data_IF_753427489386
#
_entry.id   IF_753427489386
#
_cell.length_a   1.000
_cell.length_b   1.000
_cell.length_c   1.000
_cell.angle_alpha   90.00
_cell.angle_beta   90.00
_cell.angle_gamma   90.00
#
_symmetry.space_group_name_H-M   'P 1'
#
loop_
_entity.id
_entity.type
_entity.pdbx_description
1 polymer ?
#
# COMPACT_ATOMS: atom_id res chain seq x y z
N UNK A 1 -31.99 68.83 -11.02
CA UNK A 1 -31.74 67.99 -10.51
C UNK A 1 -31.73 66.42 -11.12
N UNK A 2 -31.12 66.43 -12.09
CA UNK A 2 -31.43 65.07 -13.32
C UNK A 2 -31.36 63.19 -11.93
N UNK A 3 -32.35 62.92 -11.96
CA UNK A 3 -31.97 61.25 -11.04
C UNK A 3 -30.77 60.90 -11.76
N UNK A 4 -29.96 60.59 -11.04
CA UNK A 4 -29.09 59.51 -11.56
C UNK A 4 -29.63 58.15 -11.93
N UNK A 5 -29.67 57.37 -12.17
CA UNK A 5 -29.66 55.99 -12.48
C UNK A 5 -28.73 55.29 -12.37
N UNK A 6 -28.95 54.58 -10.96
CA UNK A 6 -27.86 53.67 -10.86
C UNK A 6 -27.86 52.21 -12.19
N UNK A 7 -27.02 52.05 -12.66
CA UNK A 7 -27.26 49.85 -13.12
C UNK A 7 -26.73 49.35 -12.32
N UNK A 8 -27.33 48.14 -11.97
CA UNK A 8 -26.50 47.14 -12.10
C UNK A 8 -26.28 45.78 -12.89
N UNK A 9 -26.92 46.12 -13.94
CA UNK A 9 -26.72 45.09 -14.94
C UNK A 9 -26.73 46.01 -16.26
N UNK A 10 -25.87 45.30 -17.21
CA UNK A 10 -26.16 45.55 -18.89
C UNK A 10 -26.86 45.26 -19.54
N UNK A 11 -28.04 45.22 -19.98
CA UNK A 11 -28.91 44.34 -20.55
C UNK A 11 -28.54 44.77 -22.56
N UNK A 12 -29.03 44.00 -23.17
CA UNK A 12 -28.96 44.13 -24.90
C UNK A 12 -29.89 45.47 -24.87
N UNK A 13 -30.80 45.57 -23.96
CA UNK A 13 -31.86 46.49 -24.34
C UNK A 13 -31.10 47.95 -24.48
N UNK A 14 -30.37 47.88 -23.04
CA UNK A 14 -29.40 48.96 -22.78
C UNK A 14 -28.50 49.74 -23.38
N UNK A 15 -28.08 48.79 -24.09
CA UNK A 15 -26.97 48.47 -24.97
C UNK A 15 -27.52 49.65 -26.31
N UNK A 16 -28.54 48.90 -26.83
CA UNK A 16 -28.99 49.76 -28.03
C UNK A 16 -29.80 51.23 -27.63
N UNK A 17 -29.52 51.76 -26.14
CA UNK A 17 -29.86 52.99 -26.11
C UNK A 17 -28.29 53.89 -25.88
N UNK A 18 -28.64 55.34 -25.85
CA UNK A 18 -27.37 55.85 -25.41
C UNK A 18 -27.09 56.17 -23.83
N UNK A 19 -28.17 55.72 -22.64
CA UNK A 19 -28.33 55.75 -21.64
C UNK A 19 -27.68 55.63 -20.32
N UNK A 20 -26.87 54.21 -21.04
CA UNK A 20 -25.56 53.98 -20.15
C UNK A 20 -24.33 54.67 -20.35
N UNK A 21 -24.23 55.57 -21.36
CA UNK A 21 -23.29 56.30 -21.18
C UNK A 21 -22.89 57.44 -20.34
N UNK A 22 -23.87 57.83 -19.58
CA UNK A 22 -24.31 58.96 -18.48
C UNK A 22 -24.66 57.82 -17.08
N UNK A 23 -24.53 56.86 -17.23
CA UNK A 23 -25.29 56.16 -16.21
C UNK A 23 -24.47 55.85 -14.89
N UNK A 24 -24.42 55.75 -13.92
CA UNK A 24 -23.70 55.39 -12.87
C UNK A 24 -23.96 54.17 -12.53
N UNK A 25 -22.71 53.12 -12.83
CA UNK A 25 -22.09 51.47 -12.44
C UNK A 25 -23.04 52.19 -10.88
N UNK A 26 -23.04 50.69 -10.39
CA UNK A 26 -23.08 50.30 -9.31
C UNK A 26 -21.58 49.73 -8.54
N UNK A 27 -20.88 50.67 -7.64
CA UNK A 27 -19.71 50.52 -7.62
C UNK A 27 -19.42 48.79 -6.82
N UNK A 28 -18.52 47.98 -7.24
CA UNK A 28 -18.22 46.55 -6.63
C UNK A 28 -16.92 46.64 -5.97
N UNK A 29 -17.16 45.84 -5.06
CA UNK A 29 -15.54 45.84 -4.15
C UNK A 29 -14.98 44.20 -4.68
N UNK A 30 -13.99 44.55 -5.52
CA UNK A 30 -12.93 43.21 -5.58
C UNK A 30 -12.54 42.51 -4.70
N UNK A 31 -12.35 43.26 -3.41
CA UNK A 31 -11.52 42.45 -2.03
C UNK A 31 -12.68 41.68 -1.80
N UNK A 32 -14.06 41.44 -1.60
CA UNK A 32 -15.18 40.40 -1.58
C UNK A 32 -14.76 39.50 -2.08
N UNK A 33 -14.59 38.56 -0.91
CA UNK A 33 -14.78 37.23 -1.29
C UNK A 33 -16.02 36.13 -2.16
N UNK A 34 -15.92 36.18 -3.74
CA UNK A 34 -16.77 35.88 -4.11
C UNK A 34 -17.00 33.91 -3.41
N UNK A 35 -18.13 33.98 -3.64
CA UNK A 35 -18.70 32.53 -3.24
C UNK A 35 -18.33 31.01 -4.20
N UNK A 36 -17.39 30.79 -3.77
CA UNK A 36 -17.16 29.92 -5.04
C UNK A 36 -17.70 28.55 -4.81
N UNK A 37 -18.37 28.33 -6.12
CA UNK A 37 -19.24 26.96 -6.20
C UNK A 37 -18.27 25.79 -5.09
N UNK A 38 -18.96 25.16 -4.59
CA UNK A 38 -18.19 24.03 -4.15
C UNK A 38 -18.25 22.86 -4.79
N UNK A 39 -17.17 22.90 -5.67
CA UNK A 39 -17.00 21.71 -6.45
C UNK A 39 -16.51 20.02 -6.02
N UNK A 40 -16.82 18.97 -5.95
CA UNK A 40 -16.97 17.74 -5.61
C UNK A 40 -14.91 17.28 -5.34
N UNK A 41 -14.61 16.62 -4.46
CA UNK A 41 -12.93 16.29 -4.31
C UNK A 41 -12.71 15.03 -4.05
N UNK A 42 -11.82 14.33 -4.32
CA UNK A 42 -11.56 13.06 -4.19
C UNK A 42 -10.70 12.78 -2.44
N UNK A 43 -11.04 11.87 -2.24
CA UNK A 43 -10.44 11.45 -0.49
C UNK A 43 -8.87 12.11 -0.52
N UNK A 44 -7.79 12.23 -0.15
CA UNK A 44 -6.46 12.04 -0.42
C UNK A 44 -6.17 10.88 -0.30
N UNK A 45 -6.80 9.87 0.20
CA UNK A 45 -5.83 8.59 0.57
C UNK A 45 -6.46 8.23 -1.02
N UNK A 46 -7.53 8.60 -1.89
CA UNK A 46 -7.26 7.27 -3.01
C UNK A 46 -7.35 8.36 -4.35
N UNK A 47 -6.68 9.83 -3.89
CA UNK A 47 -5.98 10.32 -4.88
C UNK A 47 -4.29 9.54 -4.92
N UNK A 48 -3.47 9.41 -3.72
CA UNK A 48 -2.85 8.86 -3.23
C UNK A 48 -2.84 7.10 -4.17
N UNK A 49 -3.45 6.67 -3.87
CA UNK A 49 -3.73 5.37 -4.11
C UNK A 49 -3.54 5.40 -5.83
N UNK A 50 -4.43 6.22 -6.08
CA UNK A 50 -4.57 6.45 -7.94
C UNK A 50 -3.48 7.01 -8.35
N UNK A 51 -2.79 7.68 -7.99
CA UNK A 51 -1.17 8.15 -7.99
C UNK A 51 0.03 6.93 -8.36
N UNK A 52 -0.25 5.97 -7.15
CA UNK A 52 0.61 4.79 -7.16
C UNK A 52 0.50 3.85 -7.82
N UNK A 53 -0.75 3.40 -7.80
CA UNK A 53 -1.04 2.40 -9.24
C UNK A 53 -0.40 3.04 -10.46
N UNK A 54 -0.72 4.84 -11.10
CA UNK A 54 -0.16 4.86 -12.02
C UNK A 54 1.19 4.86 -12.03
N UNK A 55 1.85 4.73 -11.08
CA UNK A 55 3.64 5.32 -10.91
C UNK A 55 4.14 3.49 -11.43
N UNK A 56 3.21 2.41 -10.51
CA UNK A 56 3.58 0.98 -10.82
C UNK A 56 3.10 0.47 -12.41
N UNK A 57 2.39 0.55 -12.97
CA UNK A 57 1.68 0.50 -14.11
C UNK A 57 2.02 0.84 -15.15
N UNK A 58 2.72 2.83 -15.11
CA UNK A 58 3.99 3.02 -16.31
C UNK A 58 5.61 2.57 -15.92
N UNK A 59 5.85 1.74 -14.65
CA UNK A 59 7.16 1.14 -14.47
C UNK A 59 6.66 -0.36 -14.95
N UNK A 60 5.89 -0.61 -15.65
CA UNK A 60 5.84 -2.25 -16.56
C UNK A 60 5.07 -3.48 -15.43
N UNK A 61 4.39 -2.60 -14.45
CA UNK A 61 3.70 -3.83 -13.34
C UNK A 61 2.00 -4.23 -13.39
N UNK A 62 1.29 -5.13 -13.52
CA UNK A 62 0.36 -5.42 -12.98
C UNK A 62 -0.09 -5.16 -12.22
N UNK A 63 -1.41 -5.22 -11.92
CA UNK A 63 -2.02 -5.18 -10.43
C UNK A 63 -2.71 -6.26 -9.99
N UNK A 64 -2.65 -6.88 -9.33
CA UNK A 64 -3.37 -8.12 -8.66
C UNK A 64 -4.12 -7.94 -7.52
N UNK A 65 -5.75 -8.88 -7.32
CA UNK A 65 -6.71 -8.93 -6.35
C UNK A 65 -6.56 -9.97 -6.01
N UNK A 66 -6.64 -10.14 -5.00
CA UNK A 66 -7.08 -11.63 -4.02
C UNK A 66 -8.06 -11.08 -2.12
N UNK A 67 -8.55 -12.01 -2.20
CA UNK A 67 -9.52 -12.19 -1.06
C UNK A 67 -8.43 -11.78 0.32
N UNK A 68 -9.38 -11.09 1.06
CA UNK A 68 -9.12 -10.80 2.28
C UNK A 68 -9.15 -11.41 3.39
N UNK A 69 -10.15 -12.58 3.07
CA UNK A 69 -9.78 -14.06 4.20
C UNK A 69 -8.67 -15.22 3.89
N UNK A 70 -8.08 -15.27 4.73
CA UNK A 70 -6.31 -16.49 4.72
C UNK A 70 -6.41 -17.67 4.85
N UNK A 71 -5.72 -18.13 5.02
CA UNK A 71 -5.50 -19.53 6.04
C UNK A 71 -4.06 -18.78 6.85
N UNK A 72 -3.66 -19.44 7.93
CA UNK A 72 -2.66 -19.31 8.22
C UNK A 72 -1.26 -19.59 7.66
N UNK A 73 -1.62 -20.81 7.21
CA UNK A 73 -0.76 -21.43 6.21
C UNK A 73 -0.52 -20.59 5.15
N UNK A 74 -1.25 -20.09 4.18
CA UNK A 74 -1.03 -18.97 3.13
C UNK A 74 -0.28 -17.71 3.40
N UNK A 75 -0.71 -17.14 4.86
CA UNK A 75 -0.25 -15.90 5.55
C UNK A 75 1.20 -16.19 5.90
N UNK A 76 1.67 -17.20 6.30
CA UNK A 76 2.68 -17.60 7.41
C UNK A 76 3.66 -18.37 7.46
N UNK A 77 3.14 -19.92 6.67
CA UNK A 77 3.62 -20.93 6.27
C UNK A 77 4.34 -21.02 5.09
N UNK A 78 3.62 -20.54 4.31
CA UNK A 78 4.36 -20.49 2.56
C UNK A 78 5.38 -19.24 2.61
N UNK A 79 5.55 -18.29 4.24
CA UNK A 79 6.62 -17.12 3.52
C UNK A 79 7.60 -17.95 5.22
N UNK A 80 7.38 -18.87 5.35
CA UNK A 80 8.88 -19.41 5.98
C UNK A 80 8.49 -18.93 7.64
N UNK A 81 7.79 -18.63 8.21
CA UNK A 81 7.37 -17.58 9.71
C UNK A 81 6.93 -18.53 10.43
N UNK A 82 7.84 -19.21 11.25
CA UNK A 82 7.85 -20.66 11.94
C UNK A 82 6.16 -20.21 12.94
N UNK A 83 6.10 -21.72 13.15
CA UNK A 83 4.78 -21.27 14.11
C UNK A 83 4.35 -21.06 15.20
N UNK A 84 5.47 -20.66 16.53
CA UNK A 84 5.90 -20.09 17.38
C UNK A 84 6.20 -19.11 17.25
N UNK A 85 6.37 -17.89 16.10
CA UNK A 85 6.57 -16.76 15.88
C UNK A 85 5.41 -15.60 16.91
N UNK A 86 6.13 -14.71 17.39
CA UNK A 86 4.61 -13.92 18.14
C UNK A 86 3.56 -13.68 17.00
N UNK A 87 3.98 -12.95 15.55
CA UNK A 87 3.37 -12.25 15.07
C UNK A 87 1.83 -13.60 14.73
N UNK A 88 1.90 -14.87 15.60
CA UNK A 88 0.86 -15.64 14.92
C UNK A 88 0.39 -15.37 16.43
N UNK A 89 0.19 -14.83 17.24
CA UNK A 89 -0.34 -14.64 18.14
C UNK A 89 -1.53 -14.45 18.14
N UNK A 90 -2.50 -14.62 19.21
CA UNK A 90 -4.19 -14.23 19.06
C UNK A 90 -4.14 -12.05 19.19
N UNK A 91 -3.07 -12.07 19.74
CA UNK A 91 -2.90 -10.71 20.06
C UNK A 91 -2.33 -9.65 19.06
N UNK A 92 -1.80 -10.10 18.08
CA UNK A 92 -1.57 -9.36 16.84
C UNK A 92 -1.84 -9.74 15.40
N UNK A 93 -3.03 -10.77 15.54
CA UNK A 93 -3.79 -11.83 14.38
C UNK A 93 -5.00 -11.68 14.61
N UNK A 94 -5.90 -11.44 13.42
CA UNK A 94 -7.34 -11.62 13.98
C UNK A 94 -7.73 -12.79 12.91
N UNK A 95 -8.07 -13.91 13.76
CA UNK A 95 -8.37 -15.33 13.71
C UNK A 95 -9.87 -15.20 13.52
N UNK A 96 -10.46 -16.01 12.35
CA UNK A 96 -11.85 -16.06 12.22
C UNK A 96 -12.43 -17.36 13.44
N UNK A 97 -13.35 -17.02 13.82
CA UNK A 97 -14.77 -17.74 14.11
C UNK A 97 -15.09 -18.27 13.25
N UNK A 98 -15.59 -18.17 12.28
CA UNK A 98 -16.19 -18.75 10.54
C UNK A 98 -15.77 -18.01 9.71
N UNK A 99 -14.83 -18.69 8.62
CA UNK A 99 -14.76 -20.22 9.22
C UNK A 99 -13.64 -20.22 10.12
N UNK A 100 -13.79 -20.82 10.84
CA UNK A 100 -12.32 -21.42 12.04
C UNK A 100 -11.02 -22.07 10.96
N UNK A 101 -11.54 -23.03 10.05
CA UNK A 101 -10.74 -23.61 9.21
C UNK A 101 -10.75 -23.74 8.11
N UNK A 102 -9.80 -23.65 6.92
CA UNK A 102 -9.73 -23.65 5.78
C UNK A 102 -8.75 -24.44 5.18
N UNK A 103 -9.61 -25.50 4.33
CA UNK A 103 -8.72 -26.71 3.69
C UNK A 103 -7.82 -26.11 2.93
N UNK A 104 -6.44 -26.62 2.88
CA UNK A 104 -4.79 -26.37 1.98
C UNK A 104 -5.08 -27.37 1.26
N UNK A 105 -4.27 -27.49 0.09
CA UNK A 105 -4.25 -28.97 -0.66
C UNK A 105 -3.07 -29.35 0.14
N UNK A 106 -2.84 -30.81 -0.04
CA UNK A 106 -2.21 -32.01 1.05
C UNK A 106 -0.88 -31.79 0.38
N UNK A 107 -0.62 -31.77 -0.57
CA UNK A 107 0.17 -31.74 -1.28
C UNK A 107 1.96 -30.55 -0.55
N UNK A 108 1.15 -29.63 -0.77
CA UNK A 108 1.60 -28.25 -0.09
C UNK A 108 1.73 -28.24 1.32
N UNK A 109 0.68 -28.37 2.08
CA UNK A 109 0.87 -28.66 3.08
C UNK A 109 2.12 -29.43 3.66
N UNK A 110 1.93 -30.80 3.25
CA UNK A 110 3.43 -31.57 3.20
C UNK A 110 5.14 -30.80 2.70
N UNK A 111 4.97 -29.87 1.84
CA UNK A 111 6.06 -29.47 1.43
C UNK A 111 6.29 -28.33 2.23
N UNK A 112 4.78 -27.85 2.92
CA UNK A 112 5.41 -26.78 4.06
C UNK A 112 6.30 -27.42 4.89
N UNK A 113 5.10 -28.68 5.70
CA UNK A 113 5.83 -29.17 6.58
C UNK A 113 6.92 -29.35 6.38
N UNK A 114 8.10 -30.24 5.94
CA UNK A 114 9.23 -30.21 5.56
C UNK A 114 9.96 -29.59 5.54
N UNK A 115 9.72 -28.41 4.75
CA UNK A 115 10.63 -27.12 4.89
C UNK A 115 10.57 -26.78 6.58
N UNK A 116 9.92 -26.56 7.28
CA UNK A 116 9.75 -26.10 8.34
C UNK A 116 10.48 -26.83 9.54
N UNK A 117 10.04 -27.95 8.88
CA UNK A 117 10.68 -29.39 9.92
C UNK A 117 12.39 -29.97 10.14
N UNK A 118 12.69 -29.75 8.35
CA UNK A 118 13.87 -30.02 7.89
C UNK A 118 14.75 -29.39 6.99
N UNK A 119 14.09 -27.97 5.99
CA UNK A 119 15.07 -27.63 5.31
C UNK A 119 14.12 -27.71 4.05
N UNK A 120 13.53 -29.16 3.72
CA UNK A 120 13.14 -29.70 2.17
C UNK A 120 14.07 -30.03 1.61
N UNK A 121 14.64 -29.76 0.30
CA UNK A 121 15.65 -29.72 -0.66
C UNK A 121 16.24 -28.65 -0.95
N UNK A 122 16.33 -27.54 0.25
CA UNK A 122 17.11 -26.44 0.68
C UNK A 122 18.01 -26.93 1.12
N UNK A 123 18.91 -25.47 0.99
CA UNK A 123 20.12 -25.96 2.33
C UNK A 123 20.28 -25.61 3.46
N UNK A 124 18.96 -25.47 3.93
CA UNK A 124 18.78 -24.92 5.48
C UNK A 124 18.45 -26.19 6.12
N UNK A 125 18.38 -26.28 7.44
CA UNK A 125 17.76 -27.50 8.49
C UNK A 125 16.44 -27.11 8.95
N UNK A 126 16.00 -26.42 8.14
CA UNK A 126 14.70 -25.93 8.91
C UNK A 126 14.42 -25.00 10.12
N UNK A 127 13.27 -24.98 10.70
CA UNK A 127 13.47 -24.16 12.36
C UNK A 127 13.23 -25.31 12.99
N UNK A 128 12.99 -26.64 13.07
CA UNK A 128 12.89 -27.91 13.54
C UNK A 128 11.26 -27.94 14.62
N UNK A 129 11.33 -28.90 15.17
CA UNK A 129 10.15 -28.88 16.12
C UNK A 129 9.18 -29.45 14.93
N UNK A 130 7.60 -29.56 15.63
CA UNK A 130 6.61 -30.17 14.72
C UNK A 130 5.91 -29.57 14.27
N UNK A 131 5.39 -29.27 12.94
CA UNK A 131 4.59 -28.97 12.34
C UNK A 131 3.18 -29.01 12.80
N UNK A 132 2.20 -28.29 12.82
CA UNK A 132 0.80 -28.52 12.91
C UNK A 132 0.20 -28.28 11.95
N UNK A 133 -0.62 -28.42 10.91
CA UNK A 133 -1.65 -28.52 10.06
C UNK A 133 -2.64 -27.95 10.39
N UNK A 134 -3.55 -28.20 11.49
CA UNK A 134 -4.67 -27.70 12.36
C UNK A 134 -4.21 -26.10 12.28
N UNK A 135 -2.87 -25.69 12.54
CA UNK A 135 -2.67 -24.16 12.73
C UNK A 135 -2.52 -23.70 11.49
N UNK A 136 -1.79 -24.45 10.60
CA UNK A 136 -2.00 -23.95 8.96
C UNK A 136 -3.20 -23.70 8.36
N UNK A 137 -4.20 -24.19 9.06
CA UNK A 137 -5.60 -24.56 8.37
C UNK A 137 -6.72 -23.23 9.20
N UNK A 138 -6.25 -22.82 9.88
CA UNK A 138 -6.76 -21.69 11.00
C UNK A 138 -7.01 -20.86 9.67
N UNK A 139 -8.53 -20.06 9.93
CA UNK A 139 -9.13 -19.03 9.05
C UNK A 139 -8.53 -18.13 9.76
N UNK A 140 -7.99 -16.75 9.15
CA UNK A 140 -7.70 -15.21 9.76
C UNK A 140 -8.01 -14.44 8.52
N UNK A 141 -8.03 -13.13 9.10
CA UNK A 141 -7.64 -11.73 8.21
C UNK A 141 -6.18 -11.66 7.81
N UNK A 142 -5.79 -11.59 7.19
CA UNK A 142 -4.50 -11.35 6.12
C UNK A 142 -4.07 -10.04 6.85
N UNK A 143 -2.81 -10.34 7.17
CA UNK A 143 -1.32 -9.66 8.09
C UNK A 143 -0.82 -8.64 7.51
N UNK A 144 -0.21 -9.15 6.10
CA UNK A 144 -0.02 -8.35 4.74
C UNK A 144 -0.93 -8.84 3.55
N UNK A 145 -0.07 -8.52 2.48
CA UNK A 145 -0.09 -8.37 0.73
C UNK A 145 0.52 -8.90 0.62
N UNK A 146 1.02 -10.04 1.04
CA UNK A 146 2.82 -10.96 0.32
C UNK A 146 2.09 -12.37 0.30
N UNK A 147 0.96 -12.55 0.98
CA UNK A 147 -0.05 -13.61 0.89
C UNK A 147 -0.44 -13.67 -0.58
N UNK A 148 -1.28 -12.16 -1.46
CA UNK A 148 -1.48 -12.32 -2.94
C UNK A 148 -0.17 -12.32 -3.89
N UNK A 149 0.59 -11.92 -3.33
CA UNK A 149 1.90 -12.18 -4.40
C UNK A 149 2.38 -14.13 -4.15
N UNK A 150 2.42 -14.44 -3.04
CA UNK A 150 2.79 -16.22 -2.81
C UNK A 150 1.87 -16.72 -3.92
N UNK A 151 0.31 -16.43 -3.59
CA UNK A 151 -0.93 -16.93 -4.37
C UNK A 151 -0.83 -17.23 -5.65
N UNK A 152 -0.09 -15.67 -6.16
CA UNK A 152 -0.01 -15.74 -7.47
C UNK A 152 0.89 -16.02 -8.34
N UNK A 153 2.55 -16.34 -7.37
CA UNK A 153 3.35 -17.42 -7.74
C UNK A 153 3.20 -18.87 -7.56
N UNK A 154 2.13 -19.38 -6.66
CA UNK A 154 1.72 -20.40 -6.43
C UNK A 154 1.18 -21.10 -8.23
N UNK A 155 0.53 -19.86 -8.34
CA UNK A 155 -0.66 -20.34 -9.93
C UNK A 155 0.42 -19.98 -11.42
N UNK A 156 1.94 -19.41 -11.19
CA UNK A 156 2.18 -19.24 -12.16
C UNK A 156 3.72 -19.14 -11.97
N UNK A 157 4.04 -20.42 -11.20
CA UNK A 157 5.83 -20.66 -10.98
C UNK A 157 6.43 -20.68 -12.07
N UNK A 158 6.33 -20.45 -13.22
CA UNK A 158 7.18 -20.52 -14.43
C UNK A 158 7.39 -19.20 -15.22
N UNK A 159 6.50 -18.26 -14.94
CA UNK A 159 6.43 -17.61 -16.23
C UNK A 159 7.00 -15.50 -15.77
N UNK A 160 7.43 -15.49 -16.08
CA UNK A 160 8.07 -13.85 -15.50
C UNK A 160 7.12 -13.12 -15.04
N UNK A 161 7.19 -12.43 -13.89
CA UNK A 161 5.98 -11.19 -13.97
C UNK A 161 6.30 -10.17 -13.08
N UNK A 162 5.90 -9.03 -13.42
CA UNK A 162 6.38 -7.90 -12.43
C UNK A 162 4.59 -7.46 -12.26
N UNK A 163 4.30 -7.53 -10.76
CA UNK A 163 3.31 -7.70 -10.02
C UNK A 163 3.26 -6.60 -8.60
N UNK A 164 2.24 -6.02 -8.33
CA UNK A 164 1.75 -5.41 -7.52
C UNK A 164 0.37 -5.43 -6.82
N UNK A 165 0.11 -5.17 -5.57
CA UNK A 165 -1.17 -5.21 -5.06
C UNK A 165 -1.04 -3.73 -3.96
N UNK A 166 -2.26 -3.13 -3.99
CA UNK A 166 -2.45 -1.77 -2.82
C UNK A 166 -3.49 -2.78 -2.38
N UNK A 167 -3.69 -2.88 -1.27
CA UNK A 167 -4.64 -3.48 -0.41
C UNK A 167 -4.85 -3.93 1.15
N UNK A 168 -5.84 -3.27 1.74
CA UNK A 168 -5.96 -3.21 2.88
C UNK A 168 -5.45 -4.58 3.95
N UNK A 169 -4.79 -4.45 4.42
CA UNK A 169 -4.45 -5.55 6.04
C UNK A 169 -5.02 -5.36 6.96
N UNK A 170 -4.59 -6.26 8.20
CA UNK A 170 -5.39 -7.12 9.37
C UNK A 170 -4.53 -6.92 10.07
N UNK A 171 -4.29 -6.38 11.21
CA UNK A 171 -3.62 -6.60 12.62
C UNK A 171 -3.94 -6.10 13.59
N UNK A 172 -3.80 -6.74 14.99
CA UNK A 172 -4.79 -6.34 16.03
C UNK A 172 -4.00 -6.11 16.84
N UNK A 173 -3.53 -4.63 16.66
CA UNK A 173 -2.93 -3.44 16.97
C UNK A 173 -3.61 -2.74 17.96
N UNK A 174 -2.75 -1.79 19.53
CA UNK A 174 -3.35 -0.61 19.68
C UNK A 174 -3.41 0.37 18.83
N UNK A 175 -5.18 1.06 18.76
CA UNK A 175 -4.79 2.34 18.06
C UNK A 175 -4.11 3.49 18.71
N UNK A 176 -2.83 4.13 17.87
CA UNK A 176 -2.06 5.29 18.44
C UNK A 176 -1.92 6.27 17.25
N UNK A 177 -1.13 6.66 17.37
CA UNK A 177 -0.67 7.81 16.19
C UNK A 177 0.08 7.54 15.16
N UNK A 178 0.70 6.30 15.27
CA UNK A 178 1.46 5.73 13.84
C UNK A 178 0.42 4.07 13.57
N UNK A 179 -0.39 3.31 14.40
CA UNK A 179 -0.59 2.20 13.95
C UNK A 179 -2.27 2.19 14.17
N UNK A 180 -2.63 1.57 13.43
CA UNK A 180 -4.29 1.18 13.22
C UNK A 180 -4.23 -0.45 12.71
N UNK A 181 -5.09 -0.95 13.40
CA UNK A 181 -6.05 -2.45 13.29
C UNK A 181 -6.31 -2.65 11.70
N UNK A 182 -6.57 -2.03 10.96
CA UNK A 182 -6.64 -2.03 9.63
C UNK A 182 -6.04 -0.80 8.34
N UNK A 183 -5.34 -0.98 7.94
CA UNK A 183 -4.69 -0.38 6.79
C UNK A 183 -3.70 -0.75 5.49
N UNK A 184 -3.52 -0.14 4.66
CA UNK A 184 -2.84 -0.51 3.33
C UNK A 184 -1.32 -0.80 3.10
N UNK A 185 -1.17 -1.83 2.64
CA UNK A 185 0.06 -2.06 2.29
C UNK A 185 -0.07 -2.62 0.60
N UNK A 186 0.87 -1.55 0.26
CA UNK A 186 1.40 -1.20 -0.87
C UNK A 186 2.76 -2.58 -1.57
N UNK A 187 2.19 -3.75 -1.95
CA UNK A 187 3.15 -4.80 -2.13
C UNK A 187 4.04 -5.01 -3.67
N UNK A 188 4.97 -5.68 -4.06
CA UNK A 188 5.05 -6.07 -5.42
C UNK A 188 6.17 -6.94 -5.45
N UNK A 189 6.29 -7.77 -6.50
CA UNK A 189 7.28 -8.59 -6.71
C UNK A 189 7.81 -8.66 -8.10
N UNK A 190 8.91 -8.70 -8.66
CA UNK A 190 9.61 -8.98 -9.51
C UNK A 190 10.47 -10.65 -9.44
N UNK A 191 9.53 -11.68 -10.38
CA UNK A 191 10.07 -12.78 -11.15
C UNK A 191 10.42 -12.76 -12.29
N UNK A 192 11.87 -12.81 -13.09
CA UNK A 192 12.26 -13.10 -13.81
C UNK A 192 13.99 -13.58 -13.97
N UNK A 193 14.60 -14.27 -15.06
CA UNK A 193 15.62 -14.78 -15.02
C UNK A 193 16.71 -13.58 -14.85
N UNK A 194 17.40 -14.15 -13.67
CA UNK A 194 18.72 -12.66 -13.27
C UNK A 194 18.14 -11.59 -12.69
N UNK A 195 16.71 -11.40 -11.98
CA UNK A 195 16.39 -11.18 -10.75
C UNK A 195 17.52 -10.67 -10.11
N UNK A 196 17.75 -9.27 -9.29
CA UNK A 196 19.08 -9.59 -8.39
C UNK A 196 18.63 -7.90 -7.57
N UNK A 197 19.42 -8.01 -6.02
CA UNK A 197 19.30 -6.98 -5.67
C UNK A 197 19.11 -5.31 -5.75
N UNK A 198 20.70 -5.63 -7.03
CA UNK A 198 20.49 -4.15 -7.38
C UNK A 198 19.34 -3.44 -8.73
N UNK A 199 18.44 -4.98 -8.99
CA UNK A 199 17.30 -4.60 -9.99
C UNK A 199 15.99 -4.46 -9.01
N UNK A 200 16.00 -4.57 -7.64
CA UNK A 200 15.11 -4.38 -6.98
C UNK A 200 15.34 -3.27 -6.27
N UNK A 201 16.69 -2.55 -5.63
CA UNK A 201 16.55 -1.43 -5.43
C UNK A 201 16.94 -0.46 -6.41
N UNK A 202 16.94 -0.37 -7.48
CA UNK A 202 16.71 -0.03 -8.70
C UNK A 202 15.40 0.32 -9.12
N UNK A 203 14.88 -0.32 -8.90
CA UNK A 203 13.24 -0.10 -8.58
C UNK A 203 12.51 0.86 -7.62
N UNK A 204 12.72 0.44 -6.39
CA UNK A 204 11.87 1.10 -5.22
C UNK A 204 12.74 2.48 -5.16
N UNK A 205 13.96 2.71 -5.80
CA UNK A 205 14.61 4.38 -5.83
C UNK A 205 13.44 5.01 -7.03
N UNK A 206 13.02 4.37 -8.20
CA UNK A 206 12.69 4.95 -9.53
C UNK A 206 11.24 4.84 -8.96
N UNK A 207 10.12 4.35 -8.13
CA UNK A 207 8.93 4.63 -7.38
C UNK A 207 9.18 5.51 -6.95
N UNK A 208 9.84 5.85 -5.59
CA UNK A 208 10.15 6.75 -4.45
C UNK A 208 10.75 8.25 -5.35
N UNK A 209 11.73 7.98 -6.17
CA UNK A 209 11.98 9.72 -7.19
C UNK A 209 10.61 9.89 -7.82
N UNK A 210 9.60 8.95 -8.44
CA UNK A 210 8.06 9.26 -9.12
C UNK A 210 7.25 9.76 -8.07
N UNK A 211 7.36 9.78 -6.88
CA UNK A 211 6.76 9.77 -5.59
C UNK A 211 7.19 11.53 -5.48
N UNK A 212 8.59 11.65 -6.03
CA UNK A 212 8.89 12.93 -5.29
C UNK A 212 10.20 13.01 -3.56
N UNK A 213 10.48 11.61 -3.43
CA UNK A 213 11.61 11.78 -3.18
C UNK A 213 12.78 11.37 -3.63
N UNK A 214 13.43 12.20 -4.29
CA UNK A 214 14.96 11.61 -4.88
C UNK A 214 15.88 11.00 -4.06
N UNK A 215 15.84 11.24 -2.42
CA UNK A 215 17.24 11.32 -1.01
C UNK A 215 16.47 9.73 -1.24
N UNK A 216 17.22 8.16 -1.32
CA UNK A 216 16.29 7.04 -1.12
C UNK A 216 17.95 6.33 -0.87
N UNK A 217 17.87 5.89 0.35
CA UNK A 217 19.12 4.32 0.81
C UNK A 217 18.20 3.57 1.07
N UNK A 218 19.04 2.64 1.58
CA UNK A 218 18.39 1.45 1.86
C UNK A 218 19.90 1.05 2.54
N UNK A 219 19.32 -0.19 3.83
CA UNK A 219 20.17 -1.14 4.79
C UNK A 219 19.78 -2.12 5.08
N UNK A 220 20.85 -3.17 5.38
CA UNK A 220 20.24 -4.45 6.24
C UNK A 220 18.96 -4.19 7.17
N UNK A 221 19.01 -5.56 6.74
CA UNK A 221 17.52 -5.68 7.87
C UNK A 221 17.17 -7.02 7.75
N UNK A 222 16.74 -7.96 8.60
CA UNK A 222 16.00 -9.50 8.43
C UNK A 222 14.67 -9.06 8.86
N UNK A 223 14.13 -10.71 7.89
CA UNK A 223 12.72 -10.99 7.12
C UNK A 223 13.19 -12.22 6.96
N UNK A 224 11.88 -13.45 7.56
CA UNK A 224 12.63 -14.92 7.64
C UNK A 224 12.36 -15.27 6.50
N UNK A 225 11.63 -14.81 5.45
CA UNK A 225 11.14 -14.99 4.25
C UNK A 225 12.04 -14.64 3.09
N UNK A 226 13.37 -13.92 3.54
CA UNK A 226 14.17 -13.08 2.63
C UNK A 226 15.53 -13.03 2.94
N UNK A 227 16.40 -13.28 1.73
CA UNK A 227 18.16 -13.60 2.45
C UNK A 227 18.52 -12.96 0.63
N UNK A 228 18.99 -11.62 0.80
CA UNK A 228 19.29 -10.27 1.31
C UNK A 228 17.86 -9.69 1.91
N UNK A 229 17.83 -9.14 3.08
CA UNK A 229 16.63 -8.72 3.17
C UNK A 229 17.36 -6.94 3.59
N UNK A 230 16.94 -5.77 3.29
CA UNK A 230 16.75 -4.53 3.28
C UNK A 230 15.84 -4.21 3.90
N UNK A 231 16.00 -2.77 4.10
CA UNK A 231 14.81 -1.53 5.00
C UNK A 231 15.43 -0.30 3.73
N UNK A 232 13.79 -0.18 3.32
CA UNK A 232 13.85 1.30 2.51
C UNK A 232 13.33 2.47 3.28
N UNK A 233 14.74 3.48 3.14
CA UNK A 233 14.15 4.74 4.16
C UNK A 233 14.08 5.93 3.02
N UNK A 234 13.69 6.95 3.40
CA UNK A 234 13.79 7.81 2.70
C UNK A 234 13.98 9.41 3.21
N UNK A 235 14.55 10.13 2.86
CA UNK A 235 15.00 11.43 3.83
C UNK A 235 13.84 12.79 3.61
N UNK A 236 13.11 12.69 5.00
CA UNK A 236 12.12 13.93 4.84
C UNK A 236 12.24 15.02 6.15
N UNK A 237 12.22 16.30 5.64
CA UNK A 237 13.07 17.47 6.92
C UNK A 237 14.06 16.42 7.69
N UNK A 238 15.04 16.32 6.61
CA UNK A 238 16.13 15.91 7.29
C UNK A 238 16.36 15.18 7.87
N UNK A 239 15.68 14.48 8.45
CA UNK A 239 15.79 13.19 8.77
C UNK A 239 15.33 11.79 8.26
N UNK A 240 15.80 10.60 8.15
CA UNK A 240 15.57 9.28 7.61
C UNK A 240 14.22 8.54 8.32
N UNK A 241 13.50 8.13 7.53
CA UNK A 241 12.18 7.38 7.79
C UNK A 241 12.40 6.22 7.03
N UNK A 242 12.00 4.99 7.96
CA UNK A 242 11.60 4.40 6.93
C UNK A 242 10.22 3.45 6.58
N UNK A 243 9.83 3.36 5.33
CA UNK A 243 8.54 3.01 4.47
C UNK A 243 8.61 1.65 4.34
N UNK A 244 9.08 0.57 4.14
CA UNK A 244 9.20 -0.71 4.09
C UNK A 244 10.08 -1.39 4.06
N UNK A 245 9.96 -2.63 3.91
CA UNK A 245 11.06 -3.76 3.76
C UNK A 245 10.89 -4.60 2.07
N UNK A 246 12.08 -5.11 2.22
CA UNK A 246 12.58 -5.45 0.83
C UNK A 246 13.69 -6.75 0.67
N UNK A 247 13.28 -7.68 -0.18
CA UNK A 247 14.24 -8.61 -0.08
C UNK A 247 13.92 -9.45 -1.38
N UNK A 248 14.96 -10.62 -1.62
CA UNK A 248 15.25 -11.65 -2.52
C UNK A 248 14.38 -12.78 -1.27
N UNK A 249 13.21 -13.41 -1.74
CA UNK A 249 12.58 -14.46 -1.29
C UNK A 249 13.73 -15.68 -1.13
N UNK A 250 13.63 -16.42 0.03
CA UNK A 250 14.56 -17.68 0.12
C UNK A 250 14.07 -18.77 -0.56
N UNK A 251 15.20 -19.89 -0.58
CA UNK A 251 14.46 -20.73 -1.38
C UNK A 251 13.53 -21.70 -0.55
N UNK A 252 13.38 -22.02 0.94
CA UNK A 252 12.27 -21.96 1.81
C UNK A 252 11.15 -21.62 1.49
N UNK A 253 10.93 -20.87 0.85
CA UNK A 253 9.72 -19.94 0.36
C UNK A 253 9.36 -20.27 -1.11
N UNK A 254 10.09 -20.25 -2.21
CA UNK A 254 10.10 -20.69 -3.52
C UNK A 254 9.97 -21.59 -3.81
N UNK A 255 10.99 -22.78 -3.03
CA UNK A 255 10.83 -24.38 -3.90
C UNK A 255 9.30 -25.14 -4.00
N UNK A 256 9.23 -25.11 -2.55
CA UNK A 256 7.69 -25.38 -2.50
C UNK A 256 6.68 -25.24 -3.34
N UNK A 257 6.65 -24.26 -3.98
CA UNK A 257 5.56 -23.68 -5.23
C UNK A 257 6.46 -23.88 -6.40
N UNK A 258 7.55 -24.59 -6.87
CA UNK A 258 7.96 -25.08 -7.93
C UNK A 258 8.87 -23.88 -8.83
N UNK A 259 8.95 -22.52 -7.75
CA UNK A 259 9.48 -21.15 -8.39
C UNK A 259 11.24 -21.51 -8.45
N UNK A 260 11.68 -21.28 -9.55
CA UNK A 260 13.21 -21.27 -9.99
C UNK A 260 13.73 -20.31 -10.52
N UNK A 261 13.03 -19.20 -10.61
CA UNK A 261 13.79 -17.82 -10.33
C UNK A 261 13.71 -17.33 -9.64
N UNK A 262 15.03 -16.08 -9.13
CA UNK A 262 15.00 -15.24 -8.52
C UNK A 262 13.78 -14.37 -8.11
N UNK A 263 13.44 -13.96 -7.12
CA UNK A 263 12.21 -13.22 -6.85
C UNK A 263 12.53 -12.46 -6.15
N UNK A 264 11.84 -11.00 -6.34
CA UNK A 264 12.20 -9.79 -5.60
C UNK A 264 10.91 -9.24 -5.24
N UNK A 265 10.64 -8.94 -4.07
CA UNK A 265 9.53 -8.31 -3.17
C UNK A 265 9.90 -7.16 -2.12
N UNK A 266 8.79 -6.46 -1.77
CA UNK A 266 9.28 -5.18 -1.17
C UNK A 266 7.55 -5.21 -0.75
N UNK A 267 7.46 -4.76 0.86
CA UNK A 267 5.99 -4.10 0.86
C UNK A 267 6.32 -2.90 1.85
N UNK A 268 5.18 -1.82 2.01
CA UNK A 268 5.52 -0.67 2.10
C UNK A 268 4.09 -0.32 3.01
N UNK A 269 4.16 0.49 4.09
CA UNK A 269 2.81 1.12 4.48
C UNK A 269 2.12 2.19 3.62
N UNK A 270 1.51 2.42 3.05
CA UNK A 270 0.77 3.18 2.35
C UNK A 270 0.19 4.38 3.32
N UNK A 271 0.20 4.38 4.63
CA UNK A 271 -0.74 5.62 5.45
C UNK A 271 0.68 6.23 6.18
N UNK A 272 2.02 5.41 6.18
CA UNK A 272 2.96 5.94 6.43
C UNK A 272 3.23 7.29 5.18
N UNK A 273 3.22 6.75 3.96
CA UNK A 273 3.85 7.81 2.62
C UNK A 273 2.53 8.43 3.02
N UNK A 274 1.41 8.58 3.06
CA UNK A 274 0.43 9.27 3.03
C UNK A 274 0.47 10.73 3.59
N UNK A 275 1.09 10.76 5.64
CA UNK A 275 1.64 10.90 6.27
C UNK A 275 2.84 12.29 5.97
N UNK A 276 3.53 11.26 5.11
CA UNK A 276 4.69 12.27 4.46
C UNK A 276 4.15 12.77 3.91
N UNK A 277 3.42 12.68 2.41
CA UNK A 277 2.48 13.34 1.26
C UNK A 277 1.81 14.89 2.18
N UNK A 278 1.09 14.00 2.95
CA UNK A 278 0.33 15.59 3.37
C UNK A 278 0.55 16.22 4.60
N UNK A 279 1.68 15.75 5.47
CA UNK A 279 1.94 16.21 6.43
C UNK A 279 1.65 16.27 7.69
N UNK A 280 1.13 14.65 7.83
CA UNK A 280 0.63 14.53 8.99
C UNK A 280 1.35 14.27 10.20
N UNK A 281 0.95 14.00 11.47
CA UNK A 281 1.88 13.82 12.71
C UNK A 281 1.05 12.48 13.51
N UNK A 282 -0.56 12.50 12.72
CA UNK A 282 -1.45 11.47 13.61
C UNK A 282 -1.72 11.07 12.07
N UNK A 283 -2.01 9.33 12.17
CA UNK A 283 -2.58 8.52 11.04
C UNK A 283 -4.18 8.51 10.58
N UNK A 284 -4.87 9.19 12.31
CA UNK A 284 -5.81 8.64 12.11
C UNK A 284 -7.03 9.79 11.91
N UNK A 285 -5.97 10.81 11.27
CA UNK A 285 -6.64 12.24 10.43
C UNK A 285 -6.78 11.47 9.14
N UNK A 286 -6.30 10.81 8.73
CA UNK A 286 -6.75 9.56 7.17
C UNK A 286 -8.36 9.24 7.49
N UNK A 287 -8.98 8.69 8.24
CA UNK A 287 -9.96 8.25 8.92
C UNK A 287 -10.93 8.67 8.88
N UNK A 288 -11.04 10.17 9.93
CA UNK A 288 -12.08 10.66 11.01
C UNK A 288 -12.73 11.29 10.02
N UNK A 289 -12.51 11.55 8.31
CA UNK A 289 -13.31 12.17 7.61
C UNK A 289 -13.72 13.51 7.81
N UNK A 290 -13.03 14.18 8.92
CA UNK A 290 -13.37 15.94 9.00
C UNK A 290 -13.55 17.25 7.75
N UNK A 291 -15.02 17.39 7.32
CA UNK A 291 -15.00 17.73 6.31
C UNK A 291 -14.18 18.96 6.16
N UNK A 292 -13.56 19.83 6.60
CA UNK A 292 -13.14 21.14 6.84
C UNK A 292 -11.52 20.71 6.46
N UNK A 293 -10.92 19.47 7.69
CA UNK A 293 -9.90 18.70 6.93
C UNK A 293 -9.69 18.64 5.42
N UNK A 294 -10.55 17.55 5.07
CA UNK A 294 -10.86 17.02 3.50
C UNK A 294 -10.99 18.29 2.70
N UNK A 295 -11.43 19.44 3.02
CA UNK A 295 -11.74 20.49 2.06
C UNK A 295 -10.40 21.28 1.82
N UNK A 296 -9.29 21.33 3.42
CA UNK A 296 -8.18 22.29 2.83
C UNK A 296 -6.86 21.38 2.49
N UNK A 297 -7.14 19.76 2.05
CA UNK A 297 -5.89 19.30 2.07
C UNK A 297 -5.74 19.75 0.58
N UNK A 298 -4.49 19.61 0.02
CA UNK A 298 -4.25 19.70 -1.57
C UNK A 298 -5.18 18.71 -2.24
N UNK A 299 -5.18 18.90 -3.75
CA UNK A 299 -5.55 17.69 -4.79
C UNK A 299 -4.02 17.13 -4.96
N UNK A 300 -3.81 16.18 -5.47
CA UNK A 300 -2.49 15.33 -5.19
C UNK A 300 -2.09 15.24 -7.17
#
# INVERSE_FOLDING_TARGET
>A
MQEIVQISEITPELLQTSEWKNAEFRPYDVSLEASIPRTGKSHPMQALIERIRSIFLEMGFSEIVEDYVQTAGWNMDALFIPQDHPAREMQDTFYLDNPKSVPIDSKLLNSWKDIHEHGGDTESTGWGGTFSEEISQRGLLRTHTTVNTIQYLAANPTEPCRVFAIYRVFRKESIDRTHLPEFHQIEGIIMEPGANLGMLVSTLKTFYQKMGYPEVRVRPAYFPYTEPSLEVEVKWRGKWLELGGAGIFRPEVTEPLGIKDPVCAWGMGLERLAMLVLGLDDIRQLYISDLDWLRNQPIL
#
